data_IF_249133693542
#
_entry.id   IF_249133693542
#
_cell.length_a   1.000
_cell.length_b   1.000
_cell.length_c   1.000
_cell.angle_alpha   90.00
_cell.angle_beta   90.00
_cell.angle_gamma   90.00
#
_symmetry.space_group_name_H-M   'P 1'
#
loop_
_entity.id
_entity.type
_entity.pdbx_description
1 polymer ?
#
# COMPACT_ATOMS: atom_id res chain seq x y z
N UNK A 1 6.17 16.27 11.66
CA UNK A 1 5.85 14.86 12.57
C UNK A 1 5.35 14.24 11.04
N UNK A 2 5.82 12.60 11.24
CA UNK A 2 5.26 12.07 9.80
C UNK A 2 3.95 11.31 10.54
N UNK A 3 3.32 10.96 9.36
CA UNK A 3 1.95 10.09 9.73
C UNK A 3 1.60 8.91 8.51
N UNK A 4 1.03 8.29 8.68
CA UNK A 4 0.62 7.12 7.47
C UNK A 4 -1.01 7.09 7.70
N UNK A 5 -1.45 7.27 6.79
CA UNK A 5 -2.95 7.24 7.00
C UNK A 5 -3.39 5.93 6.02
N UNK A 6 -4.38 4.84 6.55
CA UNK A 6 -4.89 3.76 5.49
C UNK A 6 -6.11 4.38 4.59
N UNK A 7 -5.53 4.44 3.32
CA UNK A 7 -6.76 4.79 2.49
C UNK A 7 -7.94 3.67 1.89
N UNK A 8 -7.07 2.22 2.32
CA UNK A 8 -7.47 1.35 1.65
C UNK A 8 -7.30 -0.31 2.96
N UNK A 9 -7.22 -0.65 3.64
CA UNK A 9 -6.97 -1.73 4.28
C UNK A 9 -7.26 -3.26 4.13
N UNK A 10 -7.64 -3.29 2.79
CA UNK A 10 -8.32 -4.71 2.57
C UNK A 10 -7.41 -5.61 1.07
N UNK A 11 -7.12 -6.76 1.85
CA UNK A 11 -6.44 -7.55 1.01
C UNK A 11 -7.04 -8.70 -0.02
N UNK A 12 -6.88 -8.09 -1.48
CA UNK A 12 -7.57 -8.67 -2.58
C UNK A 12 -8.48 -7.34 -2.98
N UNK A 13 -8.69 -7.65 -4.50
CA UNK A 13 -9.57 -6.26 -5.43
C UNK A 13 -10.99 -6.65 -5.52
N UNK A 14 -11.58 -7.36 -4.91
CA UNK A 14 -12.98 -7.40 -4.92
C UNK A 14 -13.76 -6.38 -3.50
N UNK A 15 -14.41 -5.40 -4.58
CA UNK A 15 -15.20 -4.36 -3.22
C UNK A 15 -16.46 -5.44 -2.84
N UNK A 16 -17.15 -5.04 -1.93
CA UNK A 16 -18.15 -5.57 -1.33
C UNK A 16 -18.89 -4.64 -0.63
N UNK A 17 -20.18 -4.63 -0.60
CA UNK A 17 -21.06 -3.38 -0.07
C UNK A 17 -20.68 -3.34 1.75
N UNK A 18 -20.41 -2.27 2.40
CA UNK A 18 -20.08 -1.91 3.33
C UNK A 18 -18.43 -2.35 3.92
N UNK A 19 -18.10 -2.79 3.21
CA UNK A 19 -16.90 -3.06 3.52
C UNK A 19 -15.61 -3.00 3.09
N UNK A 20 -14.19 -2.56 3.70
CA UNK A 20 -13.15 -1.94 3.03
C UNK A 20 -13.02 -2.41 1.91
N UNK A 21 -11.84 -0.59 1.30
CA UNK A 21 -11.06 -0.90 0.34
C UNK A 21 -9.74 -1.19 0.06
N UNK A 22 -9.61 -2.22 -1.11
CA UNK A 22 -7.65 -2.72 -1.25
C UNK A 22 -7.07 -1.87 -1.31
N UNK A 23 -5.74 -2.59 -0.85
CA UNK A 23 -4.64 -1.29 0.13
C UNK A 23 -4.47 -0.56 -0.46
N UNK A 24 -4.32 0.90 -0.07
CA UNK A 24 -3.12 1.54 -0.16
C UNK A 24 -2.92 2.39 1.01
N UNK A 25 -2.06 3.39 1.26
CA UNK A 25 -1.23 4.12 2.31
C UNK A 25 -1.48 5.42 1.48
N UNK A 26 -2.03 6.75 2.69
CA UNK A 26 -0.61 7.87 2.10
C UNK A 26 -0.12 8.19 3.45
N UNK A 27 1.61 8.24 3.25
CA UNK A 27 2.22 8.85 3.93
C UNK A 27 2.65 10.29 3.94
N UNK A 28 2.52 11.27 5.07
CA UNK A 28 2.46 12.98 5.16
C UNK A 28 3.88 12.88 5.96
N UNK A 29 4.84 13.65 5.28
CA UNK A 29 5.77 13.81 6.26
C UNK A 29 5.78 15.52 5.58
N UNK A 30 5.44 16.50 6.82
CA UNK A 30 5.83 17.72 6.47
C UNK A 30 4.78 17.93 5.41
N UNK A 31 5.01 18.28 4.48
CA UNK A 31 3.99 18.72 3.56
C UNK A 31 3.92 18.22 2.16
N UNK A 32 4.98 16.97 2.46
CA UNK A 32 4.81 16.01 1.13
C UNK A 32 4.11 14.77 1.24
N UNK A 33 3.59 14.27 0.41
CA UNK A 33 2.74 13.39 0.40
C UNK A 33 3.06 11.70 -0.61
N UNK A 34 3.38 11.14 -0.41
CA UNK A 34 3.53 9.68 -0.60
C UNK A 34 2.64 8.63 -0.63
N UNK A 35 1.78 8.22 -1.87
CA UNK A 35 1.12 7.33 -1.92
C UNK A 35 1.82 6.17 -1.66
N UNK A 36 1.38 5.02 -1.10
CA UNK A 36 2.15 3.62 -1.21
C UNK A 36 0.87 2.56 -1.64
N UNK A 37 0.90 2.58 -2.94
CA UNK A 37 -0.29 1.63 -3.26
C UNK A 37 -1.22 1.88 -3.96
N UNK A 38 -2.49 1.93 -4.85
CA UNK A 38 -2.99 2.50 -5.49
C UNK A 38 -4.17 1.64 -5.81
N UNK A 39 -4.77 0.71 -4.87
CA UNK A 39 -5.55 -0.09 -5.08
C UNK A 39 -7.24 0.67 -5.14
N UNK A 40 -8.24 -0.14 -5.41
CA UNK A 40 -9.77 0.46 -6.39
C UNK A 40 -9.71 1.43 -4.35
N UNK A 41 -10.14 2.24 -5.01
CA UNK A 41 -10.85 3.58 -3.94
C UNK A 41 -9.15 4.39 -3.39
N UNK A 42 -8.14 4.36 -3.49
CA UNK A 42 -7.48 5.44 -3.39
C UNK A 42 -7.49 6.14 -3.47
N UNK A 43 -7.82 7.34 -4.62
CA UNK A 43 -8.57 8.08 -5.15
C UNK A 43 -9.56 9.26 -3.98
N UNK A 44 -10.64 8.02 -3.80
CA UNK A 44 -11.54 8.74 -2.89
C UNK A 44 -11.36 8.99 -1.34
N UNK A 45 -10.51 7.76 -0.81
CA UNK A 45 -9.20 7.99 0.58
C UNK A 45 -8.58 8.94 0.38
N UNK A 46 -7.82 9.61 -1.05
CA UNK A 46 -6.99 10.48 -0.66
C UNK A 46 -7.80 12.47 -0.49
N UNK A 47 -9.09 12.15 -0.85
CA UNK A 47 -10.01 13.35 -0.75
C UNK A 47 -10.50 13.11 0.95
N UNK A 48 -10.78 11.74 1.04
CA UNK A 48 -11.56 12.09 2.41
C UNK A 48 -10.48 11.69 3.50
N UNK A 49 -9.39 11.97 3.49
CA UNK A 49 -8.20 12.31 4.18
C UNK A 49 -8.08 13.48 4.42
N UNK A 50 -8.34 14.48 3.65
CA UNK A 50 -8.36 15.93 4.21
C UNK A 50 -7.76 16.16 3.04
N UNK A 51 -7.32 16.00 2.08
CA UNK A 51 -5.85 16.40 0.33
C UNK A 51 -6.61 16.33 -0.36
N UNK A 52 -5.76 17.37 -1.31
CA UNK A 52 -6.51 17.79 -2.35
C UNK A 52 -5.67 16.80 -3.37
N UNK A 53 -6.48 16.73 -4.43
CA UNK A 53 -5.17 15.57 -5.76
C UNK A 53 -4.40 16.82 -5.96
N UNK A 54 -4.73 17.69 -6.10
CA UNK A 54 -3.94 18.47 -7.22
C UNK A 54 -2.19 18.97 -6.48
N UNK A 55 -2.42 17.65 -5.12
CA UNK A 55 -1.20 17.65 -4.34
C UNK A 55 -0.38 17.01 -4.47
N UNK A 56 -0.87 15.64 -5.13
CA UNK A 56 -0.37 14.51 -5.51
C UNK A 56 1.02 14.77 -5.85
N UNK A 57 2.59 14.07 -5.66
CA UNK A 57 3.33 14.20 -6.15
C UNK A 57 4.30 12.88 -6.23
N UNK A 58 3.68 12.42 -5.61
CA UNK A 58 4.84 11.17 -5.59
C UNK A 58 4.05 9.31 -5.28
N UNK A 59 3.76 8.57 -6.04
CA UNK A 59 3.66 7.32 -6.03
C UNK A 59 4.40 5.95 -5.82
N UNK A 60 4.06 5.18 -5.44
CA UNK A 60 5.06 4.47 -5.02
C UNK A 60 4.26 2.71 -4.80
N UNK A 61 4.38 1.80 -5.88
CA UNK A 61 3.32 0.65 -5.97
C UNK A 61 4.61 -0.43 -5.11
N UNK A 62 4.33 -1.09 -4.70
CA UNK A 62 4.80 -2.49 -4.13
C UNK A 62 5.29 -3.91 -5.33
N UNK A 63 3.97 -3.90 -5.82
CA UNK A 63 4.10 -4.91 -6.56
C UNK A 63 2.25 -4.88 -7.75
N UNK A 64 2.93 -5.66 -8.57
CA UNK A 64 1.53 -5.67 -9.76
C UNK A 64 0.43 -6.33 -9.59
N UNK A 65 -0.29 -6.95 -8.43
CA UNK A 65 -1.38 -7.34 -7.89
C UNK A 65 -2.50 -6.13 -8.43
N UNK A 66 -3.59 -6.72 -8.83
CA UNK A 66 -4.67 -5.48 -8.91
C UNK A 66 -4.80 -4.40 -7.75
N UNK A 67 -5.14 -5.23 -6.86
CA UNK A 67 -5.52 -4.56 -5.39
C UNK A 67 -4.69 -3.66 -5.02
N UNK A 68 -3.04 -3.35 -5.72
CA UNK A 68 -2.06 -2.68 -5.35
C UNK A 68 -1.97 -1.37 -6.44
N UNK A 69 -2.66 -1.62 -7.77
CA UNK A 69 -1.96 -0.65 -8.69
C UNK A 69 -3.19 -0.55 -9.24
N UNK A 70 -4.62 -1.24 -9.74
CA UNK A 70 -5.49 -1.25 -10.21
C UNK A 70 -5.88 0.47 -10.85
N UNK A 71 -5.94 1.22 -9.55
CA UNK A 71 -5.73 2.72 -9.82
C UNK A 71 -5.26 3.99 -10.12
N UNK A 72 -4.04 3.35 -9.72
CA UNK A 72 -2.69 4.28 -10.60
C UNK A 72 -2.92 5.00 -11.86
N UNK A 73 -3.38 4.88 -13.13
CA UNK A 73 -3.63 5.83 -13.78
C UNK A 73 -4.53 6.97 -13.22
N UNK A 74 -6.05 6.23 -13.19
CA UNK A 74 -7.30 6.90 -12.74
C UNK A 74 -6.69 7.91 -11.40
N UNK A 75 -5.80 7.69 -10.20
CA UNK A 75 -5.61 8.68 -9.53
C UNK A 75 -5.10 9.94 -9.57
N UNK A 76 -4.26 9.60 -11.07
CA UNK A 76 -3.13 10.72 -11.27
C UNK A 76 -4.04 11.52 -13.10
N UNK A 77 -4.91 10.47 -13.54
CA UNK A 77 -5.72 11.55 -14.62
C UNK A 77 -6.77 12.29 -13.79
N UNK A 78 -7.48 11.41 -12.50
CA UNK A 78 -8.53 12.18 -11.71
C UNK A 78 -7.56 13.24 -11.21
N UNK A 79 -6.44 13.68 -10.30
CA UNK A 79 -5.84 14.29 -9.89
C UNK A 79 -5.57 15.90 -10.89
N UNK A 80 -5.14 15.23 -12.45
CA UNK A 80 -5.23 16.13 -13.40
C UNK A 80 -6.36 17.10 -13.79
N UNK A 81 -7.56 16.57 -13.90
CA UNK A 81 -8.52 17.01 -14.01
C UNK A 81 -9.26 17.98 -12.71
N UNK A 82 -8.59 17.74 -11.70
CA UNK A 82 -8.91 18.20 -10.43
C UNK A 82 -7.43 19.59 -10.36
N UNK A 83 -7.35 19.96 -11.42
CA UNK A 83 -6.18 21.00 -11.15
C UNK A 83 -4.00 20.20 -10.81
N UNK A 84 -3.68 19.22 -11.10
CA UNK A 84 -2.26 18.81 -11.23
C UNK A 84 -2.05 19.51 -12.47
N UNK A 85 -0.62 20.31 -12.11
CA UNK A 85 -0.13 20.70 -13.18
C UNK A 85 1.53 20.52 -12.75
N UNK A 86 1.78 19.98 -11.80
CA UNK A 86 3.31 19.16 -11.67
C UNK A 86 3.37 17.90 -11.77
N UNK A 87 5.12 17.57 -12.57
CA UNK A 87 4.69 15.86 -12.87
C UNK A 87 4.70 14.59 -11.13
N UNK A 88 3.96 13.91 -11.45
CA UNK A 88 3.78 12.73 -10.21
C UNK A 88 4.89 11.74 -10.74
N UNK A 89 6.08 11.52 -9.30
CA UNK A 89 6.81 10.83 -9.32
C UNK A 89 6.52 9.38 -9.04
N UNK A 90 6.85 8.18 -10.06
CA UNK A 90 5.42 7.34 -9.80
C UNK A 90 6.81 6.12 -10.04
N UNK A 91 7.14 5.19 -8.75
CA UNK A 91 8.24 4.31 -8.61
C UNK A 91 7.35 2.98 -8.31
N UNK A 92 7.78 1.91 -9.14
CA UNK A 92 7.35 0.55 -8.75
C UNK A 92 8.48 -0.75 -9.57
N UNK A 93 8.27 -2.03 -8.91
CA UNK A 93 8.83 -2.95 -9.84
C UNK A 93 8.60 -2.41 -11.51
N UNK A 94 9.32 -3.14 -12.03
CA UNK A 94 9.56 -3.57 -13.51
C UNK A 94 8.37 -3.58 -13.90
N UNK A 95 7.85 -2.80 -15.13
CA UNK A 95 6.16 -2.63 -16.07
C UNK A 95 5.57 -2.11 -15.30
N UNK A 96 5.88 -0.80 -14.39
CA UNK A 96 4.99 0.52 -14.57
C UNK A 96 4.96 1.17 -15.76
N UNK A 97 6.32 1.68 -16.54
CA UNK A 97 6.40 2.19 -17.43
C UNK A 97 5.30 1.90 -18.47
N UNK A 98 5.09 0.33 -18.67
CA UNK A 98 4.09 -0.07 -19.68
C UNK A 98 2.90 0.17 -19.05
N UNK A 99 2.10 0.08 -17.49
CA UNK A 99 0.83 0.30 -17.32
C UNK A 99 0.81 1.77 -17.66
N UNK A 100 1.63 2.58 -17.70
CA UNK A 100 1.25 4.28 -17.90
C UNK A 100 1.09 4.50 -19.11
N UNK A 101 1.85 3.68 -20.10
CA UNK A 101 1.42 3.58 -21.78
C UNK A 101 0.18 3.02 -21.90
N UNK A 102 -0.01 1.97 -21.42
CA UNK A 102 -1.32 1.57 -21.27
C UNK A 102 -2.68 2.33 -21.15
N UNK A 103 -1.94 2.57 -19.96
CA UNK A 103 -3.15 3.70 -19.11
C UNK A 103 -3.46 4.81 -19.92
N UNK A 104 -2.66 5.17 -20.59
CA UNK A 104 -2.50 6.97 -21.80
C UNK A 104 -3.50 6.82 -23.01
N UNK A 105 -3.06 5.15 -23.32
CA UNK A 105 -3.82 4.80 -24.92
C UNK A 105 -5.53 4.68 -24.83
N UNK A 106 -5.54 3.93 -23.43
CA UNK A 106 -7.08 3.38 -23.44
C UNK A 106 -7.74 4.80 -23.25
N UNK A 107 -7.27 5.59 -22.33
CA UNK A 107 -7.76 7.11 -22.42
C UNK A 107 -7.56 8.64 -23.36
N UNK A 108 -7.30 8.16 -24.60
CA UNK A 108 -6.10 8.95 -25.37
C UNK A 108 -7.32 9.87 -25.76
N UNK A 109 -8.79 9.43 -26.06
CA UNK A 109 -10.12 9.99 -26.64
C UNK A 109 -9.88 10.82 -25.85
N UNK A 110 -10.59 10.92 -23.91
CA UNK A 110 -10.35 11.69 -23.20
C UNK A 110 -9.68 13.07 -22.83
N UNK A 111 -8.38 12.93 -22.71
CA UNK A 111 -7.41 13.22 -22.65
C UNK A 111 -6.82 14.25 -23.65
N UNK A 112 -6.96 13.58 -25.34
CA UNK A 112 -6.83 14.34 -26.41
C UNK A 112 -7.74 15.64 -26.25
N UNK A 113 -9.25 15.25 -25.96
CA UNK A 113 -10.25 16.52 -26.38
C UNK A 113 -10.07 17.07 -24.82
N UNK A 114 -9.50 16.78 -23.88
CA UNK A 114 -9.64 18.07 -22.68
C UNK A 114 -8.01 18.95 -22.78
N UNK A 115 -7.38 18.21 -23.94
CA UNK A 115 -6.08 18.99 -24.03
C UNK A 115 -6.66 20.49 -25.11
N UNK A 116 -7.40 20.13 -25.98
CA UNK A 116 -7.80 20.80 -27.07
C UNK A 116 -8.84 21.84 -26.45
N UNK A 117 -9.81 21.17 -25.93
CA UNK A 117 -11.27 22.05 -25.65
C UNK A 117 -10.77 22.91 -24.24
N UNK A 118 -10.22 22.69 -23.01
CA UNK A 118 -9.48 23.21 -21.82
C UNK A 118 -8.21 23.25 -21.66
N UNK A 119 -7.51 23.76 -22.88
CA UNK A 119 -6.21 24.12 -22.88
C UNK A 119 -5.13 23.53 -21.62
N UNK A 120 -5.78 22.05 -20.86
CA UNK A 120 -5.16 21.59 -19.73
C UNK A 120 -3.32 20.71 -20.47
N UNK A 121 -2.21 20.74 -19.30
CA UNK A 121 -1.24 20.38 -19.98
C UNK A 121 -0.97 18.73 -20.71
N UNK A 122 -0.18 18.42 -21.13
CA UNK A 122 0.12 17.11 -21.70
C UNK A 122 0.30 15.84 -20.37
N UNK A 123 -0.98 15.44 -19.91
CA UNK A 123 -1.26 14.16 -19.04
C UNK A 123 0.34 13.30 -18.78
N UNK A 124 0.60 12.66 -20.19
CA UNK A 124 1.67 12.00 -20.72
C UNK A 124 2.90 12.15 -19.81
N UNK A 125 3.49 13.84 -19.75
CA UNK A 125 4.88 14.58 -19.25
C UNK A 125 3.97 15.38 -17.83
N UNK A 126 3.27 14.79 -17.30
CA UNK A 126 2.74 14.74 -15.91
C UNK A 126 3.14 13.34 -14.87
N UNK A 127 3.44 12.10 -15.94
CA UNK A 127 3.68 10.99 -15.16
C UNK A 127 4.96 10.62 -15.46
N UNK A 128 6.08 10.77 -14.56
CA UNK A 128 7.28 10.42 -14.75
C UNK A 128 7.28 8.82 -13.68
N UNK A 129 7.81 7.86 -14.72
CA UNK A 129 7.67 6.49 -14.34
C UNK A 129 9.53 5.90 -13.79
N UNK A 130 9.79 5.28 -12.46
CA UNK A 130 10.94 4.98 -12.52
C UNK A 130 10.88 3.32 -11.95
N UNK A 131 11.38 2.41 -12.37
CA UNK A 131 11.70 1.01 -12.15
C UNK A 131 12.76 0.85 -10.82
N UNK A 132 12.30 0.20 -9.88
CA UNK A 132 13.21 -0.02 -8.81
C UNK A 132 13.16 -1.47 -8.65
N UNK A 133 14.15 -2.09 -7.72
CA UNK A 133 14.63 -3.25 -7.59
C UNK A 133 15.27 -3.55 -5.62
N UNK A 134 15.46 -4.33 -5.24
CA UNK A 134 16.16 -4.72 -3.87
C UNK A 134 16.91 -3.35 -3.83
N UNK A 135 16.71 -2.79 -2.77
CA UNK A 135 17.90 -1.40 -2.35
C UNK A 135 17.44 -0.59 -2.14
N UNK A 136 17.92 0.94 -2.60
CA UNK A 136 17.57 2.14 -2.59
C UNK A 136 17.03 2.39 -3.54
N UNK A 137 15.47 2.90 -3.34
CA UNK A 137 14.53 3.33 -4.25
C UNK A 137 14.74 5.03 -4.44
N UNK A 138 15.07 5.56 -3.76
CA UNK A 138 15.11 6.84 -3.47
C UNK A 138 15.67 7.65 -2.26
N UNK A 139 16.36 8.69 -2.56
CA UNK A 139 17.05 9.57 -1.43
C UNK A 139 16.70 11.09 -1.64
N UNK A 140 15.99 11.96 -0.96
CA UNK A 140 15.49 13.13 -1.04
C UNK A 140 15.80 14.13 -0.03
N UNK A 141 15.31 15.29 0.59
CA UNK A 141 15.91 16.06 1.20
C UNK A 141 14.61 15.73 2.74
N UNK A 142 13.61 15.15 1.99
CA UNK A 142 12.62 14.83 3.37
C UNK A 142 12.55 13.23 3.39
N UNK A 143 12.87 12.04 2.55
CA UNK A 143 12.88 11.07 3.18
C UNK A 143 14.12 9.95 2.00
N UNK A 144 14.52 8.90 2.93
CA UNK A 144 15.45 7.56 2.33
C UNK A 144 14.54 6.65 2.20
N UNK A 145 13.98 6.17 1.43
CA UNK A 145 13.56 5.16 1.22
C UNK A 145 14.02 3.93 -0.17
N UNK A 146 14.20 2.60 0.85
CA UNK A 146 14.34 1.41 0.53
C UNK A 146 13.72 0.25 0.70
N UNK A 147 14.01 -0.26 -0.28
CA UNK A 147 12.87 -1.95 -0.67
C UNK A 147 13.81 -3.22 -0.29
N UNK A 148 13.10 -4.06 -0.01
CA UNK A 148 13.58 -5.20 0.31
C UNK A 148 12.64 -6.32 -0.36
N UNK A 149 13.40 -7.13 -1.26
CA UNK A 149 12.45 -8.49 -1.91
C UNK A 149 11.73 -9.84 -0.88
N UNK A 150 10.33 -9.42 -0.89
CA UNK A 150 9.07 -10.27 -0.81
C UNK A 150 9.55 -11.69 -1.22
N UNK A 151 8.87 -12.67 -0.35
CA UNK A 151 7.92 -14.20 -1.10
C UNK A 151 7.26 -14.19 -1.30
N UNK A 152 6.31 -13.66 -2.32
CA UNK A 152 4.86 -13.53 -2.56
C UNK A 152 4.79 -14.57 -4.31
N UNK A 153 5.28 -15.58 -4.06
CA UNK A 153 4.70 -16.17 -5.28
C UNK A 153 3.26 -15.90 -5.80
N UNK A 154 3.24 -16.22 -7.02
CA UNK A 154 4.11 -16.14 -8.50
C UNK A 154 4.59 -14.66 -8.41
N UNK A 155 4.61 -13.71 -7.93
CA UNK A 155 4.88 -12.29 -8.34
C UNK A 155 6.32 -12.43 -7.54
N UNK A 156 7.24 -12.49 -8.72
CA UNK A 156 8.91 -12.48 -8.46
C UNK A 156 9.39 -11.23 -7.37
N UNK A 157 8.61 -10.08 -8.25
CA UNK A 157 9.00 -8.40 -8.21
C UNK A 157 7.75 -8.46 -7.03
N UNK A 158 8.02 -8.37 -5.91
CA UNK A 158 7.09 -7.60 -4.46
C UNK A 158 8.37 -7.25 -3.74
N UNK A 159 7.81 -6.46 -3.39
CA UNK A 159 8.85 -5.59 -1.99
C UNK A 159 8.04 -5.25 -1.14
N UNK A 160 8.92 -5.26 0.17
CA UNK A 160 8.68 -4.55 1.64
C UNK A 160 9.47 -3.07 1.42
N UNK A 161 9.00 -2.10 1.69
CA UNK A 161 9.20 -0.60 1.89
C UNK A 161 9.52 0.01 3.10
N UNK A 162 10.79 0.24 3.53
CA UNK A 162 11.01 1.27 4.73
C UNK A 162 11.12 2.62 3.93
N UNK A 163 11.00 3.74 5.07
CA UNK A 163 11.00 5.21 4.96
C UNK A 163 12.00 5.52 6.44
N UNK A 164 12.92 6.15 5.88
CA UNK A 164 13.72 6.41 7.06
C UNK A 164 13.57 8.67 6.89
N UNK A 165 13.50 9.16 8.09
CA UNK A 165 12.76 10.41 7.56
C UNK A 165 13.47 10.94 8.89
N UNK A 166 13.30 12.87 9.19
CA UNK A 166 13.42 12.70 10.38
C UNK A 166 12.37 14.01 10.84
N UNK A 167 11.60 13.97 12.29
CA UNK A 167 10.64 14.91 12.50
C UNK A 167 10.94 16.28 12.59
N UNK A 168 10.46 17.08 12.76
CA UNK A 168 10.52 18.43 12.97
C UNK A 168 11.25 18.81 13.97
N UNK A 169 11.29 17.65 15.05
CA UNK A 169 12.60 18.31 15.86
C UNK A 169 14.37 17.47 15.22
N UNK A 170 14.28 17.10 14.05
CA UNK A 170 15.84 16.38 13.45
C UNK A 170 15.89 15.27 14.10
N UNK A 171 14.93 14.20 14.98
CA UNK A 171 14.83 13.03 15.69
C UNK A 171 14.63 12.06 14.21
N UNK A 172 15.49 10.77 14.59
CA UNK A 172 15.30 10.05 13.34
C UNK A 172 14.15 9.07 13.28
N UNK A 173 13.18 9.14 12.49
CA UNK A 173 12.19 8.03 12.66
C UNK A 173 11.77 7.41 11.57
N UNK A 174 11.10 6.36 11.47
CA UNK A 174 11.32 5.08 10.57
C UNK A 174 9.77 4.02 10.61
N UNK A 175 9.41 4.27 9.30
CA UNK A 175 8.00 3.31 8.72
C UNK A 175 8.47 2.30 7.91
N UNK A 176 7.93 1.20 8.45
CA UNK A 176 8.35 -0.41 7.06
C UNK A 176 6.51 -0.57 6.94
N UNK A 177 6.57 -0.79 5.78
CA UNK A 177 5.38 -1.44 5.45
C UNK A 177 5.57 -2.49 4.10
N UNK A 178 4.85 -3.84 4.79
CA UNK A 178 5.39 -4.72 4.43
C UNK A 178 5.42 -4.86 3.00
N UNK A 179 4.25 -4.74 2.39
CA UNK A 179 4.14 -5.55 0.82
C UNK A 179 3.14 -6.56 1.69
N UNK A 180 3.08 -7.42 0.12
CA UNK A 180 2.28 -8.76 0.28
C UNK A 180 3.43 -9.83 0.61
N UNK A 181 3.64 -10.64 1.12
CA UNK A 181 4.85 -11.74 1.66
C UNK A 181 4.18 -12.78 2.18
N UNK A 182 4.61 -14.44 1.55
CA UNK A 182 4.51 -15.12 2.86
C UNK A 182 5.72 -15.13 4.27
N UNK A 183 5.60 -15.73 5.20
CA UNK A 183 6.15 -15.31 6.37
C UNK A 183 7.77 -15.37 6.11
N UNK A 184 8.25 -14.65 6.10
CA UNK A 184 9.84 -13.97 5.74
C UNK A 184 10.44 -13.86 6.56
N UNK A 185 11.37 -14.59 7.52
CA UNK A 185 12.18 -13.93 8.73
C UNK A 185 12.77 -12.99 8.56
N UNK A 186 13.32 -12.80 7.44
CA UNK A 186 14.68 -12.04 6.73
C UNK A 186 13.92 -10.47 7.14
N UNK A 187 12.86 -10.23 6.72
CA UNK A 187 11.96 -8.98 6.84
C UNK A 187 12.27 -8.06 8.07
N UNK A 188 12.09 -8.99 9.30
CA UNK A 188 12.68 -8.81 10.74
C UNK A 188 14.03 -8.06 10.35
N UNK A 189 15.00 -8.28 9.59
CA UNK A 189 16.36 -7.54 10.09
C UNK A 189 15.73 -6.27 9.36
N UNK A 190 14.94 -6.32 8.14
CA UNK A 190 14.49 -4.64 7.30
C UNK A 190 14.17 -3.70 8.37
N UNK A 191 13.16 -4.63 8.59
CA UNK A 191 12.24 -4.35 9.76
C UNK A 191 12.95 -3.70 10.97
N UNK A 192 14.23 -3.58 11.31
CA UNK A 192 14.67 -3.55 12.78
C UNK A 192 14.94 -1.96 13.68
N UNK A 193 14.17 -2.26 14.34
CA UNK A 193 14.08 -1.19 15.76
C UNK A 193 12.68 0.18 14.82
N UNK A 194 12.23 -0.26 13.26
CA UNK A 194 11.00 0.81 13.11
C UNK A 194 10.32 1.65 13.80
N UNK A 195 10.11 2.93 14.21
CA UNK A 195 8.89 3.33 14.80
C UNK A 195 7.42 2.42 14.62
N UNK A 196 7.48 2.15 13.39
CA UNK A 196 6.38 1.32 13.54
C UNK A 196 6.37 0.26 12.12
N UNK A 197 5.44 -0.60 12.32
CA UNK A 197 5.73 -1.90 11.29
C UNK A 197 4.54 -2.00 10.68
N UNK A 198 3.59 -1.56 9.58
CA UNK A 198 2.10 -2.16 8.51
C UNK A 198 2.80 -3.30 7.89
N UNK A 199 2.14 -4.60 8.31
CA UNK A 199 2.27 -6.13 8.21
C UNK A 199 1.27 -6.56 7.11
N UNK A 200 1.22 -6.96 6.19
CA UNK A 200 -0.10 -7.87 6.09
C UNK A 200 -0.67 -8.76 6.90
N UNK A 201 -1.31 -9.28 6.77
CA UNK A 201 -2.06 -10.27 7.57
C UNK A 201 -3.25 -11.37 7.24
N UNK A 202 -3.35 -12.70 7.06
CA UNK A 202 -3.94 -13.38 6.63
C UNK A 202 -4.90 -14.46 8.31
N UNK A 203 -5.88 -13.98 8.32
CA UNK A 203 -6.76 -15.06 9.60
C UNK A 203 -7.30 -16.18 9.36
N UNK A 204 -5.98 -17.39 9.38
CA UNK A 204 -6.32 -18.53 9.11
C UNK A 204 -7.83 -19.06 8.94
N UNK A 205 -8.62 -18.82 10.67
CA UNK A 205 -9.57 -19.39 10.61
C UNK A 205 -10.92 -19.04 9.34
N UNK A 206 -10.54 -17.75 9.09
CA UNK A 206 -11.55 -16.95 7.97
C UNK A 206 -11.60 -17.36 6.31
N UNK A 207 -10.32 -18.31 6.25
CA UNK A 207 -10.04 -18.52 4.47
C UNK A 207 -11.08 -19.16 4.17
N UNK A 208 -11.50 -20.17 4.74
CA UNK A 208 -12.01 -20.95 4.23
C UNK A 208 -13.68 -20.78 3.67
N UNK A 209 -14.60 -19.69 4.82
CA UNK A 209 -15.30 -18.67 4.47
C UNK A 209 -14.76 -17.77 3.21
N UNK A 210 -14.02 -16.48 2.98
CA UNK A 210 -13.72 -16.41 1.92
C UNK A 210 -13.65 -16.80 0.62
N UNK A 211 -13.44 -18.25 0.43
CA UNK A 211 -13.03 -19.13 -0.30
C UNK A 211 -14.17 -19.90 -0.83
N UNK A 212 -15.30 -19.99 -0.36
CA UNK A 212 -16.55 -20.27 -0.13
C UNK A 212 -17.52 -19.40 -1.13
N UNK A 213 -16.95 -18.03 -0.92
CA UNK A 213 -17.60 -16.90 -1.35
C UNK A 213 -17.20 -16.36 -2.72
N UNK A 214 -16.31 -16.89 -3.32
CA UNK A 214 -15.22 -16.82 -4.64
C UNK A 214 -15.86 -17.86 -5.12
N UNK A 215 -16.78 -18.30 -6.73
CA UNK A 215 -17.06 -19.01 -7.23
C UNK A 215 -16.56 -19.58 -8.04
N UNK A 216 -15.53 -18.87 -8.71
CA UNK A 216 -14.75 -19.10 -9.78
C UNK A 216 -13.14 -19.03 -9.31
N UNK A 217 -12.61 -18.82 -8.52
CA UNK A 217 -11.58 -19.05 -7.79
C UNK A 217 -10.90 -20.69 -7.11
N UNK A 218 -10.50 -21.62 -8.08
CA UNK A 218 -10.73 -23.22 -7.41
C UNK A 218 -9.46 -23.33 -7.10
N UNK A 219 -8.37 -22.70 -7.55
CA UNK A 219 -6.99 -22.56 -6.37
C UNK A 219 -6.78 -21.59 -5.09
N UNK A 220 -7.83 -20.78 -5.49
CA UNK A 220 -7.68 -19.39 -4.47
C UNK A 220 -7.35 -19.75 -2.70
N UNK A 221 -7.72 -20.72 -2.12
CA UNK A 221 -7.28 -21.40 -0.70
C UNK A 221 -5.51 -21.61 -1.17
N UNK A 222 -5.10 -22.06 -1.80
CA UNK A 222 -3.71 -22.94 -2.26
C UNK A 222 -2.77 -21.43 -2.45
N UNK A 223 -3.63 -20.42 -3.29
CA UNK A 223 -2.65 -19.28 -3.59
C UNK A 223 -2.70 -18.53 -2.01
N UNK A 224 -3.80 -17.97 -1.60
CA UNK A 224 -3.69 -17.60 -0.29
C UNK A 224 -2.83 -17.88 0.57
N UNK A 225 -2.68 -19.43 0.59
CA UNK A 225 -2.05 -20.27 1.84
C UNK A 225 -0.17 -19.74 1.60
N UNK A 226 0.03 -20.25 0.48
CA UNK A 226 1.21 -20.16 -0.67
C UNK A 226 1.93 -18.60 -0.42
N UNK A 227 1.46 -17.35 -0.89
CA UNK A 227 1.67 -15.84 -0.70
C UNK A 227 1.36 -14.73 0.32
N UNK A 228 0.57 -15.45 1.19
CA UNK A 228 0.52 -14.56 2.34
C UNK A 228 0.75 -15.00 3.62
N UNK A 229 0.71 -14.08 4.54
CA UNK A 229 1.57 -14.12 5.60
C UNK A 229 0.60 -14.20 7.16
N UNK A 230 0.00 -15.85 8.14
CA UNK A 230 -0.50 -15.50 9.60
C UNK A 230 -0.51 -14.36 9.71
N UNK A 231 -1.64 -14.11 10.73
CA UNK A 231 -1.81 -12.84 11.26
C UNK A 231 -0.83 -13.17 12.79
N UNK A 232 -0.31 -14.82 13.29
CA UNK A 232 0.71 -14.59 14.59
C UNK A 232 1.98 -14.40 13.81
N UNK A 233 2.29 -15.21 13.03
CA UNK A 233 3.70 -14.65 11.74
C UNK A 233 3.80 -13.01 12.01
N UNK A 234 3.14 -12.39 11.47
CA UNK A 234 3.74 -11.05 11.61
C UNK A 234 3.72 -10.51 12.72
N UNK A 235 2.97 -11.24 13.97
CA UNK A 235 3.49 -11.27 15.32
C UNK A 235 4.82 -11.28 15.75
N UNK A 236 5.66 -12.23 15.44
CA UNK A 236 6.68 -12.73 15.26
C UNK A 236 7.59 -12.15 14.56
N UNK A 237 7.41 -11.76 13.58
CA UNK A 237 8.34 -10.50 12.77
C UNK A 237 8.75 -9.25 13.78
N UNK A 238 7.22 -8.57 14.21
CA UNK A 238 7.04 -7.40 14.70
C UNK A 238 8.25 -7.64 16.40
N UNK A 239 7.92 -8.46 16.65
CA UNK A 239 8.86 -8.88 17.79
C UNK A 239 10.21 -9.13 17.57
N UNK A 240 10.59 -10.05 16.35
CA UNK A 240 11.72 -9.82 16.11
C UNK A 240 12.71 -9.11 15.55
N UNK A 241 12.07 -8.12 15.09
CA UNK A 241 12.15 -6.50 14.58
C UNK A 241 12.71 -5.76 15.45
N UNK A 242 11.96 -5.87 16.85
CA UNK A 242 12.06 -5.07 18.43
C UNK A 242 11.24 -3.62 17.61
N UNK A 243 10.06 -3.81 16.79
CA UNK A 243 9.55 -2.28 16.43
C UNK A 243 8.68 -1.78 17.52
N UNK A 244 8.71 -0.63 17.02
CA UNK A 244 7.67 0.19 18.11
C UNK A 244 6.59 -0.08 18.05
N UNK A 245 5.30 0.07 16.93
CA UNK A 245 4.07 -0.28 16.99
C UNK A 245 3.61 -1.20 15.82
N UNK A 246 3.26 -2.33 15.83
CA UNK A 246 2.41 -3.21 14.92
C UNK A 246 1.38 -2.64 14.35
N UNK A 247 0.81 -2.21 13.20
CA UNK A 247 -0.25 -2.43 12.27
C UNK A 247 -0.31 -3.05 11.45
N UNK A 248 -1.70 -4.07 11.83
CA UNK A 248 -2.16 -5.48 10.47
C UNK A 248 -2.92 -4.53 9.73
N UNK A 249 -2.27 -4.59 8.83
CA UNK A 249 -3.07 -4.54 7.48
C UNK A 249 -2.91 -5.53 5.82
N UNK A 250 -3.77 -4.47 4.84
CA UNK A 250 -3.90 -5.79 4.00
C UNK A 250 -4.63 -7.44 4.76
N UNK A 251 -5.82 -6.68 5.41
CA UNK A 251 -6.96 -8.05 6.28
C UNK A 251 -7.04 -9.31 4.71
N UNK A 252 -7.25 -10.46 5.89
CA UNK A 252 -7.92 -11.40 4.88
C UNK A 252 -8.23 -12.36 5.50
N UNK A 253 -9.64 -12.32 5.72
CA UNK A 253 -10.81 -12.04 4.91
C UNK A 253 -10.74 -10.64 5.71
N UNK A 254 -10.96 -8.88 5.09
CA UNK A 254 -11.61 -8.36 5.68
C UNK A 254 -12.97 -7.95 5.80
N UNK A 255 -13.61 -8.62 4.86
CA UNK A 255 -14.84 -7.80 4.59
C UNK A 255 -15.69 -9.06 4.84
N UNK A 256 -15.34 -10.54 5.79
CA UNK A 256 -16.10 -11.14 6.63
C UNK A 256 -17.10 -10.66 8.05
N UNK A 257 -18.21 -10.97 8.26
CA UNK A 257 -18.86 -10.20 9.11
C UNK A 257 -18.62 -10.87 10.77
N UNK A 258 -18.18 -11.98 10.38
CA UNK A 258 -17.77 -13.08 11.35
C UNK A 258 -16.59 -12.87 12.10
N UNK A 259 -15.45 -12.25 11.42
CA UNK A 259 -14.19 -12.17 11.58
C UNK A 259 -14.08 -10.65 11.98
N UNK A 260 -14.19 -10.19 13.35
CA UNK A 260 -14.22 -8.63 14.31
C UNK A 260 -12.75 -8.36 14.65
N UNK A 261 -12.34 -7.26 15.10
CA UNK A 261 -11.32 -6.92 15.48
C UNK A 261 -10.82 -7.53 16.75
N UNK A 262 -11.67 -8.05 17.05
CA UNK A 262 -11.25 -8.85 18.29
C UNK A 262 -10.21 -10.68 18.12
N UNK A 263 -10.67 -10.91 16.99
CA UNK A 263 -10.29 -12.03 16.47
C UNK A 263 -8.54 -11.59 16.01
N UNK A 264 -8.50 -10.63 15.22
CA UNK A 264 -6.93 -10.58 15.22
C UNK A 264 -6.35 -10.33 15.97
N UNK A 265 -6.74 -9.49 16.86
CA UNK A 265 -5.99 -8.83 18.26
C UNK A 265 -5.80 -10.14 19.35
N UNK A 266 -6.65 -11.39 19.06
CA UNK A 266 -6.48 -12.56 19.93
C UNK A 266 -5.60 -13.35 19.22
N UNK A 267 -5.14 -13.20 17.73
CA UNK A 267 -4.19 -14.17 17.14
C UNK A 267 -3.09 -13.74 17.43
N UNK A 268 -2.58 -12.58 17.04
CA UNK A 268 -1.46 -12.05 16.84
C UNK A 268 -0.63 -11.84 18.39
N UNK A 269 -1.59 -11.69 19.56
CA UNK A 269 -1.40 -11.54 21.14
C UNK A 269 -0.26 -12.29 21.87
N UNK A 270 -0.40 -13.67 21.43
CA UNK A 270 0.57 -14.78 21.83
C UNK A 270 2.21 -14.51 21.07
N UNK A 271 2.34 -13.85 20.04
CA UNK A 271 3.54 -13.22 19.52
C UNK A 271 3.62 -12.09 19.60
N UNK A 272 3.19 -11.16 20.04
CA UNK A 272 3.73 -9.47 20.11
C UNK A 272 2.86 -9.36 21.63
N UNK A 273 3.44 -8.48 22.09
CA UNK A 273 3.28 -7.89 23.25
C UNK A 273 3.24 -6.11 23.14
N UNK A 274 3.81 -5.96 22.54
CA UNK A 274 3.81 -4.46 22.05
C UNK A 274 2.21 -3.32 21.44
N UNK A 275 2.40 -2.30 21.18
CA UNK A 275 1.37 -1.59 20.84
C UNK A 275 0.52 -2.19 19.60
N UNK A 276 -0.45 -2.27 19.23
CA UNK A 276 -0.68 -2.75 18.50
C UNK A 276 -2.60 -2.20 17.73
N UNK A 277 -3.03 -1.71 16.41
CA UNK A 277 -3.70 -1.58 15.70
C UNK A 277 -4.14 -2.78 14.32
N UNK A 278 -5.53 -2.76 14.44
CA UNK A 278 -5.62 -3.50 13.18
C UNK A 278 -6.48 -2.41 12.33
N UNK A 279 -6.01 -2.67 11.26
CA UNK A 279 -6.12 -1.72 10.18
C UNK A 279 -7.62 -1.50 9.43
N UNK A 280 -8.16 -0.24 9.59
CA UNK A 280 -9.25 -0.02 9.17
C UNK A 280 -9.24 1.51 7.82
N UNK A 281 -10.01 1.17 6.84
CA UNK A 281 -10.55 2.75 5.96
C UNK A 281 -10.53 3.90 6.98
N UNK A 282 -9.32 5.03 6.68
CA UNK A 282 -8.79 6.12 7.58
C UNK A 282 -8.08 6.22 8.80
N UNK A 283 -7.67 4.98 9.28
CA UNK A 283 -6.71 5.01 10.53
C UNK A 283 -5.55 5.93 10.07
N UNK A 284 -5.33 6.48 11.17
CA UNK A 284 -4.23 7.69 10.97
C UNK A 284 -3.37 7.29 12.12
N UNK A 285 -1.86 6.78 12.09
CA UNK A 285 -0.65 6.24 12.34
C UNK A 285 -0.08 7.29 12.52
N UNK A 286 0.67 7.85 13.82
CA UNK A 286 1.54 8.80 14.11
C UNK A 286 3.03 8.56 14.17
N UNK A 287 3.51 8.95 13.40
CA UNK A 287 5.16 8.52 13.49
C UNK A 287 6.50 9.33 14.31
#
# INVERSE_FOLDING_TARGET
MGRIILLGSKGGPAIRTGGPTPTSYLLVIRDKLYVIDCGLGVTRGFVEAGFHLNQLSTILITHHHSDHNLEFGNLIHTAWTAGLAAPVQAYGPAGLAHMRAAFLDLNRFDIATRIADEGRPDLAELIVTHDYAEGLVFDDDTVRVTAFRNNHPPIVDSFALRFDFKDDNGKPRSAVISGDTTYLPALADFARGADVLFHEAMYGPGVDALVARVKNGSRLKEHLVASHTLVEDAGRIATAAAVGRLVLNHLIPADDPNVRREHWERAVRPTWAGPLDVGFDGLVVEI
#
